data_IF_219000248342
#
_entry.id   IF_219000248342
#
_cell.length_a   1.000
_cell.length_b   1.000
_cell.length_c   1.000
_cell.angle_alpha   90.00
_cell.angle_beta   90.00
_cell.angle_gamma   90.00
#
_symmetry.space_group_name_H-M   'P 1'
#
loop_
_entity.id
_entity.type
_entity.pdbx_description
1 polymer ?
#
# COMPACT_ATOMS: atom_id res chain seq x y z
N UNK A 1 -3.59 -8.41 -27.10
CA UNK A 1 -3.60 -8.65 -28.49
C UNK A 1 -4.22 -9.82 -29.06
N UNK A 2 -5.29 -10.92 -27.96
CA UNK A 2 -5.19 -12.25 -28.37
C UNK A 2 -6.39 -12.40 -29.57
N UNK A 3 -6.69 -11.57 -29.92
CA UNK A 3 -8.09 -11.32 -31.39
C UNK A 3 -7.45 -10.92 -32.51
N UNK A 4 -6.20 -10.69 -32.76
CA UNK A 4 -5.57 -9.84 -33.88
C UNK A 4 -6.01 -8.48 -34.68
N UNK A 5 -6.83 -8.20 -33.74
CA UNK A 5 -6.98 -6.39 -33.86
C UNK A 5 -5.78 -5.56 -33.43
N UNK A 6 -5.42 -4.81 -34.02
CA UNK A 6 -4.75 -3.75 -33.66
C UNK A 6 -5.66 -2.61 -33.12
N UNK A 7 -5.20 -2.25 -31.89
CA UNK A 7 -6.06 -1.10 -31.14
C UNK A 7 -5.69 0.17 -32.14
N UNK A 8 -6.41 1.21 -32.19
CA UNK A 8 -6.04 2.57 -32.25
C UNK A 8 -5.75 2.95 -30.94
N UNK A 9 -5.38 4.20 -31.10
CA UNK A 9 -4.94 4.95 -29.73
C UNK A 9 -5.74 5.30 -29.11
N UNK A 10 -6.68 5.93 -29.40
CA UNK A 10 -8.06 6.49 -28.73
C UNK A 10 -8.68 4.91 -27.93
N UNK A 11 -9.00 4.27 -28.73
CA UNK A 11 -9.69 2.96 -28.01
C UNK A 11 -8.97 1.90 -26.92
N UNK A 12 -7.33 2.29 -27.14
CA UNK A 12 -6.20 2.04 -25.91
C UNK A 12 -6.52 2.60 -24.81
N UNK A 13 -6.67 4.46 -25.37
CA UNK A 13 -6.54 5.23 -23.67
C UNK A 13 -7.94 5.28 -23.37
N UNK A 14 -9.20 5.11 -23.65
CA UNK A 14 -10.75 4.79 -23.41
C UNK A 14 -10.63 3.41 -22.48
N UNK A 15 -9.94 2.41 -22.88
CA UNK A 15 -9.79 1.10 -21.95
C UNK A 15 -9.00 1.45 -20.84
N UNK A 16 -7.82 2.17 -21.04
CA UNK A 16 -7.47 2.10 -20.08
C UNK A 16 -7.20 3.49 -18.57
N UNK A 17 -8.08 3.99 -19.21
CA UNK A 17 -8.78 5.50 -18.44
C UNK A 17 -9.50 5.14 -17.60
N UNK A 18 -10.21 4.29 -17.35
CA UNK A 18 -11.38 3.57 -15.63
C UNK A 18 -10.18 3.09 -15.27
N UNK A 19 -9.72 2.18 -15.39
CA UNK A 19 -8.75 1.22 -14.64
C UNK A 19 -7.71 2.09 -13.98
N UNK A 20 -6.75 3.12 -14.70
CA UNK A 20 -6.14 4.41 -14.09
C UNK A 20 -6.50 4.74 -12.38
N UNK A 21 -8.08 5.31 -13.19
CA UNK A 21 -8.34 6.07 -12.07
C UNK A 21 -9.17 5.69 -11.27
N UNK A 22 -9.14 3.64 -11.41
CA UNK A 22 -9.62 3.37 -10.50
C UNK A 22 -8.60 3.07 -9.42
N UNK A 23 -7.70 3.01 -9.74
CA UNK A 23 -6.12 2.36 -9.27
C UNK A 23 -5.91 3.86 -8.45
N UNK A 24 -6.03 4.74 -9.05
CA UNK A 24 -5.25 5.81 -8.48
C UNK A 24 -6.66 6.46 -6.60
N UNK A 25 -7.96 5.89 -7.56
CA UNK A 25 -9.03 6.29 -6.43
C UNK A 25 -8.66 5.32 -4.94
N UNK A 26 -8.15 4.18 -5.55
CA UNK A 26 -8.32 2.85 -4.16
C UNK A 26 -7.15 2.42 -4.11
N UNK A 27 -6.11 3.72 -4.59
CA UNK A 27 -4.48 3.08 -3.70
C UNK A 27 -4.32 4.78 -3.18
N UNK A 28 -5.27 5.33 -3.61
CA UNK A 28 -5.22 6.86 -2.82
C UNK A 28 -5.18 6.84 -0.75
N UNK A 29 -3.73 7.01 -0.23
CA UNK A 29 -3.92 7.03 1.22
C UNK A 29 -5.01 7.33 1.83
N UNK A 30 -6.06 7.97 1.81
CA UNK A 30 -7.02 8.10 2.27
C UNK A 30 -8.10 7.10 2.03
N UNK A 31 -7.90 5.86 0.88
CA UNK A 31 -8.95 4.89 0.47
C UNK A 31 -8.53 3.98 1.36
N UNK A 32 -7.11 4.27 1.79
CA UNK A 32 -6.31 2.37 2.41
C UNK A 32 -6.38 2.80 4.09
N UNK A 33 -6.80 4.19 4.75
CA UNK A 33 -6.48 4.72 5.83
C UNK A 33 -8.52 4.36 6.54
N UNK A 34 -8.61 5.19 5.58
CA UNK A 34 -10.92 4.82 6.01
C UNK A 34 -10.98 3.32 5.81
N UNK A 35 -10.08 2.45 5.69
CA UNK A 35 -10.64 0.80 5.63
C UNK A 35 -9.03 0.23 6.28
N UNK A 36 -8.53 0.44 7.66
CA UNK A 36 -7.70 0.65 8.49
C UNK A 36 -6.78 -0.28 8.18
N UNK A 37 -6.24 -0.21 6.49
CA UNK A 37 -4.91 -0.81 6.09
C UNK A 37 -3.89 -0.32 6.13
N UNK A 38 -3.84 0.64 6.95
CA UNK A 38 -2.65 1.54 7.82
C UNK A 38 -3.49 2.07 9.02
N UNK A 39 -2.51 2.50 10.18
CA UNK A 39 -2.92 2.75 11.68
C UNK A 39 -3.17 4.07 11.42
N UNK A 40 -2.51 4.53 10.02
CA UNK A 40 -2.93 6.52 10.05
C UNK A 40 -1.83 6.94 8.85
N UNK A 41 -2.26 7.85 7.94
CA UNK A 41 -2.04 8.96 7.25
C UNK A 41 -1.18 9.76 8.38
N UNK A 42 0.21 10.29 8.03
CA UNK A 42 0.92 11.06 9.02
C UNK A 42 1.46 12.18 7.69
N UNK A 43 1.54 13.10 8.65
CA UNK A 43 2.78 14.49 7.73
C UNK A 43 3.97 13.70 7.81
N UNK A 44 4.84 13.76 6.44
CA UNK A 44 6.24 13.06 6.72
C UNK A 44 7.47 13.19 7.91
N UNK A 45 7.37 15.02 8.25
CA UNK A 45 7.98 15.34 8.92
C UNK A 45 7.72 15.11 9.91
N UNK A 46 7.19 14.25 10.78
CA UNK A 46 6.03 13.33 11.92
C UNK A 46 7.02 12.25 12.06
N UNK A 47 7.07 11.32 11.18
CA UNK A 47 7.85 10.20 10.87
C UNK A 47 8.54 10.02 12.34
N UNK A 48 9.29 10.99 12.72
CA UNK A 48 10.33 10.41 13.74
C UNK A 48 9.93 10.24 15.05
N UNK A 49 8.56 11.55 15.12
CA UNK A 49 8.20 11.69 16.31
C UNK A 49 7.13 10.23 16.36
N UNK A 50 6.59 9.61 15.47
CA UNK A 50 5.36 8.75 15.26
C UNK A 50 6.32 7.45 15.80
N UNK A 51 7.77 7.28 15.29
CA UNK A 51 8.28 5.76 15.19
C UNK A 51 9.07 6.18 16.94
N UNK A 52 8.91 7.50 17.67
CA UNK A 52 9.84 7.16 18.83
C UNK A 52 8.61 6.95 19.97
N UNK A 53 7.47 7.71 19.78
CA UNK A 53 6.17 6.97 20.37
C UNK A 53 5.54 5.81 20.62
N UNK A 54 5.71 5.28 19.22
CA UNK A 54 5.17 3.87 19.18
C UNK A 54 6.42 2.93 19.91
N UNK A 55 7.45 3.29 19.57
CA UNK A 55 9.16 2.37 20.54
C UNK A 55 9.18 1.95 21.68
N UNK A 56 8.29 3.48 22.20
CA UNK A 56 8.45 3.64 23.71
C UNK A 56 6.93 3.01 24.30
N UNK A 57 6.51 2.94 23.49
CA UNK A 57 4.94 1.97 23.98
C UNK A 57 5.52 0.64 24.05
N UNK A 58 6.55 -0.15 22.57
CA UNK A 58 6.41 -1.50 22.84
C UNK A 58 7.95 -2.00 23.89
N UNK A 59 8.18 -0.66 24.46
CA UNK A 59 9.74 -1.43 25.66
C UNK A 59 9.24 -1.68 26.50
N UNK A 60 7.28 -1.90 26.76
CA UNK A 60 6.82 -2.45 28.03
C UNK A 60 6.58 -3.64 27.80
N UNK A 61 6.78 -4.73 26.57
CA UNK A 61 6.93 -5.64 26.46
C UNK A 61 8.21 -6.38 26.17
N UNK A 62 8.24 -7.57 26.72
CA UNK A 62 9.61 -8.65 26.54
C UNK A 62 9.75 -8.89 25.32
N UNK A 63 11.13 -9.19 24.61
CA UNK A 63 11.04 -9.79 23.35
C UNK A 63 11.28 -11.23 23.21
N UNK A 64 10.19 -11.70 22.64
CA UNK A 64 10.03 -13.37 22.33
C UNK A 64 11.30 -13.36 21.52
N UNK A 65 11.86 -14.95 21.44
CA UNK A 65 12.95 -15.52 21.04
C UNK A 65 12.44 -15.40 19.43
N UNK A 66 13.18 -15.18 18.75
CA UNK A 66 12.75 -15.17 17.15
C UNK A 66 12.76 -17.14 16.66
N UNK A 67 11.73 -17.63 15.97
CA UNK A 67 11.36 -18.47 15.28
C UNK A 67 11.47 -18.68 13.73
N UNK A 68 12.13 -19.54 13.26
CA UNK A 68 11.38 -19.37 11.69
C UNK A 68 10.73 -20.67 11.19
N UNK A 69 10.36 -20.42 10.16
CA UNK A 69 9.22 -22.00 9.36
C UNK A 69 10.55 -22.21 8.63
N UNK A 70 9.76 -23.02 7.19
CA UNK A 70 10.74 -23.89 6.37
C UNK A 70 10.76 -22.69 4.99
N UNK A 71 12.40 -22.65 5.15
CA UNK A 71 13.11 -21.91 4.16
C UNK A 71 12.78 -23.23 2.50
N UNK A 72 12.39 -22.51 1.56
CA UNK A 72 12.32 -23.15 0.38
C UNK A 72 13.44 -22.38 -0.47
N UNK A 73 14.68 -23.16 -0.63
CA UNK A 73 15.67 -22.90 -1.77
C UNK A 73 15.70 -23.47 -2.88
#
# INVERSE_FOLDING_TARGET
>A
EARGQEWSTVDEEEFKAPIREQYESQGHPYYATARLWDDGVIDPLRTRMALGVALSACANAPLEPVGYGVFRM
#
